data_IF_374472679217
#
_entry.id   IF_374472679217
#
_cell.length_a   1.000
_cell.length_b   1.000
_cell.length_c   1.000
_cell.angle_alpha   90.00
_cell.angle_beta   90.00
_cell.angle_gamma   90.00
#
_symmetry.space_group_name_H-M   'P 1'
#
loop_
_entity.id
_entity.type
_entity.pdbx_description
1 polymer ?
#
# COMPACT_ATOMS: atom_id res chain seq x y z
N UNK A 1 13.37 6.24 -7.19
CA UNK A 1 14.41 6.07 -6.17
C UNK A 1 15.03 4.86 -6.29
N UNK A 2 16.60 4.53 -6.52
CA UNK A 2 17.28 3.82 -6.89
C UNK A 2 17.69 2.80 -6.13
N UNK A 3 17.94 1.41 -6.68
CA UNK A 3 17.86 0.34 -5.32
C UNK A 3 19.50 0.16 -5.80
N UNK A 4 20.37 -0.22 -4.72
CA UNK A 4 21.49 -0.89 -5.06
C UNK A 4 21.74 -1.66 -4.35
N UNK A 5 22.89 -2.61 -4.89
CA UNK A 5 23.76 -3.72 -4.41
C UNK A 5 24.74 -3.78 -5.22
N UNK A 6 25.84 -3.88 -4.14
CA UNK A 6 27.56 -4.73 -4.39
C UNK A 6 27.63 -3.10 -5.48
N UNK A 7 27.52 -2.00 -4.84
CA UNK A 7 27.51 -0.11 -5.27
C UNK A 7 27.07 -0.33 -7.09
N UNK A 8 26.45 -0.97 -7.30
CA UNK A 8 25.68 -0.83 -8.61
C UNK A 8 24.05 -0.82 -7.94
N UNK A 9 23.77 0.22 -9.55
CA UNK A 9 22.85 0.18 -9.48
C UNK A 9 21.64 -0.80 -10.35
N UNK A 10 20.58 -1.53 -9.38
CA UNK A 10 20.04 -3.22 -9.96
C UNK A 10 18.43 -2.58 -10.51
N UNK A 11 18.35 -1.76 -9.44
CA UNK A 11 16.24 -1.40 -10.27
C UNK A 11 16.19 0.30 -9.81
N UNK A 12 15.11 0.23 -10.60
CA UNK A 12 14.52 1.83 -9.76
C UNK A 12 12.97 1.30 -9.38
N UNK A 13 12.95 2.46 -8.37
CA UNK A 13 11.26 2.47 -7.52
C UNK A 13 11.12 3.22 -8.13
N UNK A 14 9.55 3.52 -9.20
CA UNK A 14 8.98 4.54 -9.65
C UNK A 14 7.76 5.18 -9.07
N UNK A 15 7.44 6.88 -8.63
CA UNK A 15 6.01 7.05 -8.31
C UNK A 15 5.77 5.83 -6.86
N UNK A 16 4.10 5.11 -6.89
CA UNK A 16 3.95 4.64 -6.17
C UNK A 16 4.46 3.43 -5.35
N UNK A 17 5.42 2.55 -5.99
CA UNK A 17 6.56 1.76 -5.38
C UNK A 17 7.74 2.88 -4.02
N UNK A 18 8.28 4.04 -4.49
CA UNK A 18 8.48 4.41 -3.68
C UNK A 18 8.14 4.90 -1.82
N UNK A 19 6.13 5.22 -2.12
CA UNK A 19 5.86 5.25 -1.25
C UNK A 19 5.66 3.98 -0.77
N UNK A 20 5.16 2.92 -1.46
CA UNK A 20 5.43 1.73 -0.93
C UNK A 20 6.77 1.02 -0.20
N UNK A 21 7.71 1.44 -1.06
CA UNK A 21 9.33 1.50 -0.33
C UNK A 21 9.36 1.92 1.33
N UNK A 22 9.24 3.32 1.39
CA UNK A 22 8.78 4.05 2.34
C UNK A 22 8.41 3.47 3.39
N UNK A 23 7.05 2.56 3.37
CA UNK A 23 5.48 2.01 4.03
C UNK A 23 6.40 0.66 4.66
N UNK A 24 7.47 0.41 3.93
CA UNK A 24 7.89 -1.08 4.02
C UNK A 24 9.03 -0.95 4.86
N UNK A 25 10.01 -0.28 5.00
CA UNK A 25 11.13 0.34 5.61
C UNK A 25 10.89 0.57 7.10
N UNK A 26 9.72 1.78 7.36
CA UNK A 26 9.60 2.86 8.39
C UNK A 26 8.02 1.89 8.93
N UNK A 27 7.43 1.03 8.45
CA UNK A 27 6.30 0.73 8.84
C UNK A 27 5.25 1.34 8.84
N UNK A 28 4.82 3.11 8.15
CA UNK A 28 4.08 3.77 8.33
C UNK A 28 4.80 4.87 7.24
N UNK A 29 3.78 5.25 6.53
CA UNK A 29 3.64 6.37 5.84
C UNK A 29 2.43 7.36 5.94
N UNK A 30 2.30 8.67 5.64
CA UNK A 30 1.78 9.82 6.06
C UNK A 30 1.71 10.61 5.07
N UNK A 31 0.21 11.39 4.70
CA UNK A 31 -0.24 12.32 3.71
C UNK A 31 0.05 12.10 2.02
N UNK A 32 -0.19 10.81 2.47
CA UNK A 32 -0.48 10.60 0.42
C UNK A 32 -1.50 10.66 0.13
N UNK A 33 -1.69 10.82 -1.00
CA UNK A 33 -2.73 10.97 -2.23
C UNK A 33 -3.08 10.06 -2.99
N UNK A 34 -4.16 9.45 -2.85
CA UNK A 34 -4.27 8.45 -4.31
C UNK A 34 -5.54 8.59 -5.03
N UNK A 35 -5.24 7.85 -6.21
CA UNK A 35 -6.80 8.19 -7.21
C UNK A 35 -7.11 7.07 -7.60
N UNK A 36 -8.15 6.63 -7.36
CA UNK A 36 -8.58 5.30 -7.92
C UNK A 36 -10.31 5.44 -8.78
N UNK A 37 -10.03 4.95 -10.07
CA UNK A 37 -11.23 4.99 -10.84
C UNK A 37 -12.52 3.56 -10.18
N UNK A 38 -13.60 3.83 -9.93
CA UNK A 38 -14.72 3.36 -9.40
C UNK A 38 -15.82 3.08 -10.79
N UNK A 39 -16.36 1.74 -11.03
CA UNK A 39 -17.78 2.09 -11.50
C UNK A 39 -18.41 2.53 -10.70
N UNK A 40 -19.31 3.31 -11.31
CA UNK A 40 -20.48 4.03 -10.60
C UNK A 40 -21.91 3.87 -11.93
N UNK A 41 -22.78 3.74 -11.30
CA UNK A 41 -24.26 4.12 -12.02
C UNK A 41 -24.27 4.55 -13.07
N UNK A 42 -23.32 5.70 -13.52
CA UNK A 42 -23.42 6.67 -14.64
C UNK A 42 -21.88 5.77 -15.47
N UNK A 43 -20.93 5.10 -15.43
CA UNK A 43 -19.83 5.11 -16.02
C UNK A 43 -19.08 4.94 -14.77
N UNK A 44 -17.67 4.86 -15.29
CA UNK A 44 -16.44 5.45 -14.70
C UNK A 44 -16.17 6.46 -13.82
N UNK A 45 -15.87 6.45 -12.68
CA UNK A 45 -16.11 7.66 -11.56
C UNK A 45 -14.29 7.63 -11.20
N UNK A 46 -14.31 8.85 -11.27
CA UNK A 46 -12.37 9.13 -10.27
C UNK A 46 -12.93 9.73 -9.20
N UNK A 47 -12.18 8.98 -8.68
CA UNK A 47 -12.17 9.63 -6.55
C UNK A 47 -11.04 9.89 -6.40
N UNK A 48 -10.82 10.87 -5.57
CA UNK A 48 -9.19 11.50 -5.38
C UNK A 48 -9.25 11.17 -4.04
N UNK A 49 -8.26 10.84 -3.26
CA UNK A 49 -7.99 10.43 -1.41
C UNK A 49 -6.78 11.29 -0.94
N UNK A 50 -7.12 12.11 -0.20
CA UNK A 50 -6.42 12.90 -0.05
C UNK A 50 -6.03 12.55 1.91
N UNK A 51 -4.67 12.64 2.19
CA UNK A 51 -4.50 12.65 3.75
C UNK A 51 -4.27 11.27 3.86
N UNK A 52 -4.08 10.37 3.31
CA UNK A 52 -3.63 8.93 3.19
C UNK A 52 -2.64 8.51 4.13
N UNK A 53 -2.93 8.12 5.19
CA UNK A 53 -2.17 7.29 6.43
C UNK A 53 -2.00 5.13 6.30
N UNK A 54 -1.25 4.88 5.63
CA UNK A 54 -0.52 3.72 5.90
C UNK A 54 0.33 3.00 7.02
N UNK A 55 -0.21 2.09 8.05
CA UNK A 55 0.59 1.44 8.82
C UNK A 55 0.92 0.27 8.34
N UNK A 56 1.64 -0.51 7.97
CA UNK A 56 2.43 -2.15 7.66
C UNK A 56 2.73 -2.41 8.99
N UNK A 57 2.42 -3.70 9.30
CA UNK A 57 3.12 -4.74 10.07
C UNK A 57 3.40 -5.75 9.47
N UNK A 58 4.34 -6.07 9.11
CA UNK A 58 5.12 -7.27 8.45
C UNK A 58 5.34 -8.50 9.69
N UNK A 59 5.26 -9.73 9.13
CA UNK A 59 5.27 -11.12 10.46
C UNK A 59 5.90 -12.32 9.61
N UNK A 60 6.74 -13.07 10.27
CA UNK A 60 7.19 -14.50 9.83
C UNK A 60 6.37 -15.47 9.73
N UNK A 61 6.39 -16.39 9.28
CA UNK A 61 5.52 -18.06 9.73
C UNK A 61 7.31 -18.86 9.31
N UNK A 62 7.74 -19.47 10.30
CA UNK A 62 9.12 -20.43 9.94
C UNK A 62 9.21 -21.77 9.14
N UNK A 63 9.02 -21.36 8.10
CA UNK A 63 8.79 -22.35 6.91
C UNK A 63 9.85 -22.63 6.13
N UNK A 64 9.81 -23.43 5.23
CA UNK A 64 10.79 -23.05 4.06
C UNK A 64 10.17 -23.38 2.83
N UNK A 65 9.97 -22.57 2.05
CA UNK A 65 10.10 -21.41 2.15
C UNK A 65 9.47 -20.61 3.25
N UNK A 66 10.45 -19.51 3.24
CA UNK A 66 9.56 -18.90 4.64
C UNK A 66 8.89 -17.66 4.54
N UNK A 67 7.26 -17.88 4.94
CA UNK A 67 6.28 -16.97 4.90
C UNK A 67 6.22 -15.57 5.72
N UNK A 68 6.34 -14.08 4.69
CA UNK A 68 6.09 -12.87 5.27
C UNK A 68 5.19 -12.68 5.05
N UNK A 69 4.20 -12.22 6.22
CA UNK A 69 3.02 -11.78 5.91
C UNK A 69 2.81 -10.07 6.16
N UNK A 70 2.55 -9.29 5.04
CA UNK A 70 2.57 -8.28 5.35
C UNK A 70 1.04 -7.02 5.71
N UNK A 71 0.65 -7.20 6.61
CA UNK A 71 -0.52 -6.32 6.63
C UNK A 71 -0.93 -4.73 6.86
N UNK A 72 -1.20 -4.44 5.90
CA UNK A 72 -1.39 -3.00 5.37
C UNK A 72 -2.73 -2.46 6.15
N UNK A 73 -2.82 -1.26 7.01
CA UNK A 73 -3.90 -1.11 7.48
C UNK A 73 -3.86 0.76 6.61
N UNK A 74 -4.67 1.06 6.03
CA UNK A 74 -4.88 2.23 5.51
C UNK A 74 -6.25 3.43 6.09
N UNK A 75 -5.81 4.64 6.02
CA UNK A 75 -7.09 5.35 6.09
C UNK A 75 -6.91 6.49 5.59
N UNK A 76 -8.14 7.73 4.83
CA UNK A 76 -7.61 8.79 4.18
C UNK A 76 -9.14 9.31 4.05
N UNK A 77 -9.10 10.52 3.59
CA UNK A 77 -10.52 11.68 3.17
C UNK A 77 -10.89 11.31 2.07
N UNK A 78 -12.41 11.01 1.34
CA UNK A 78 -12.31 11.30 -0.07
C UNK A 78 -12.25 12.82 0.02
N UNK A 79 -11.19 13.67 -0.71
CA UNK A 79 -11.18 15.27 -1.26
C UNK A 79 -12.50 15.53 -2.42
N UNK A 80 -12.56 14.68 -3.64
CA UNK A 80 -13.30 14.50 -4.59
C UNK A 80 -13.61 13.65 -5.48
N UNK A 81 -14.98 13.79 -5.99
CA UNK A 81 -15.71 12.97 -7.31
C UNK A 81 -15.88 13.04 -8.27
N UNK A 82 -15.44 12.98 -9.25
CA UNK A 82 -15.02 13.21 -10.56
C UNK A 82 -16.57 13.75 -11.19
N UNK A 83 -17.60 13.50 -10.73
CA UNK A 83 -18.92 13.45 -10.99
C UNK A 83 -19.23 14.51 -10.20
N UNK A 84 -19.85 15.74 -10.34
CA UNK A 84 -20.56 16.63 -9.78
C UNK A 84 -22.21 15.91 -9.07
N UNK A 85 -22.74 15.20 -10.20
CA UNK A 85 -24.35 15.08 -9.60
C UNK A 85 -24.28 13.41 -9.10
N UNK A 86 -23.10 13.56 -8.74
CA UNK A 86 -23.15 11.77 -7.56
C UNK A 86 -22.45 12.15 -6.15
N UNK A 87 -23.83 11.65 -5.26
CA UNK A 87 -23.83 12.09 -4.07
C UNK A 87 -22.73 11.01 -3.48
N UNK A 88 -22.16 11.23 -2.40
CA UNK A 88 -20.76 10.15 -2.12
C UNK A 88 -22.04 9.80 -1.00
N UNK A 89 -22.29 8.02 -1.30
CA UNK A 89 -22.89 7.13 -0.76
C UNK A 89 -22.31 6.35 0.15
N UNK A 90 -22.83 5.51 1.17
CA UNK A 90 -22.38 4.59 1.77
C UNK A 90 -21.93 3.90 0.54
N UNK A 91 -22.55 3.15 -0.71
CA UNK A 91 -22.11 2.01 -1.43
C UNK A 91 -21.00 2.34 -2.28
N UNK A 92 -20.83 4.24 -2.23
CA UNK A 92 -19.53 4.59 -3.06
C UNK A 92 -18.80 4.58 -2.15
N UNK A 93 -18.45 4.78 -0.65
CA UNK A 93 -17.47 4.67 0.11
C UNK A 93 -16.69 3.30 -0.34
N UNK A 94 -18.09 2.92 -0.07
CA UNK A 94 -17.41 1.10 0.28
C UNK A 94 -17.28 0.53 -0.99
N UNK A 95 -17.28 0.91 -1.91
CA UNK A 95 -16.52 0.53 -3.63
C UNK A 95 -15.26 1.13 -3.54
N UNK A 96 -15.08 2.65 -2.82
CA UNK A 96 -13.62 3.24 -3.09
C UNK A 96 -12.91 2.28 -1.98
N UNK A 97 -13.17 1.93 -0.79
CA UNK A 97 -12.44 1.15 0.11
C UNK A 97 -11.85 -0.27 -0.33
N UNK A 98 -13.16 -0.94 -1.03
CA UNK A 98 -12.41 -1.92 -1.52
C UNK A 98 -11.66 -2.18 -2.41
N UNK A 99 -11.87 -1.32 -3.72
CA UNK A 99 -10.89 -0.98 -4.67
C UNK A 99 -9.51 -0.43 -4.60
N UNK A 100 -9.07 0.32 -3.60
CA UNK A 100 -8.31 0.83 -3.01
C UNK A 100 -7.19 -0.31 -2.41
N UNK A 101 -8.14 -0.67 -1.46
CA UNK A 101 -6.68 -1.72 -1.18
C UNK A 101 -6.74 -2.96 -1.89
N UNK A 102 -7.62 -2.93 -2.81
CA UNK A 102 -6.83 -4.01 -3.87
C UNK A 102 -5.88 -3.84 -4.68
N UNK A 103 -5.95 -2.33 -5.36
CA UNK A 103 -4.89 -1.38 -5.95
C UNK A 103 -3.36 -1.36 -5.00
N UNK A 104 -3.34 -1.31 -3.31
CA UNK A 104 -3.11 -1.43 -3.10
C UNK A 104 -2.04 -2.37 -2.59
N UNK A 105 -2.65 -3.33 -2.34
CA UNK A 105 -2.47 -4.56 -2.54
C UNK A 105 -1.33 -5.63 -3.62
N UNK A 106 -2.05 -5.29 -4.67
CA UNK A 106 -1.07 -5.48 -6.10
C UNK A 106 0.37 -4.42 -6.29
N UNK A 107 0.04 -3.31 -6.01
CA UNK A 107 1.15 -2.44 -5.93
C UNK A 107 2.33 -2.86 -4.67
N UNK A 108 1.75 -3.67 -3.70
CA UNK A 108 2.87 -3.88 -2.51
C UNK A 108 3.26 -5.30 -3.04
N UNK A 109 2.43 -6.12 -3.30
CA UNK A 109 3.12 -7.70 -4.18
C UNK A 109 4.16 -7.48 -5.67
N UNK A 110 3.20 -6.45 -6.23
CA UNK A 110 4.44 -6.19 -7.45
C UNK A 110 5.66 -5.73 -7.17
N UNK A 111 5.72 -4.65 -6.33
CA UNK A 111 7.47 -4.10 -5.51
C UNK A 111 7.87 -5.22 -5.09
N UNK A 112 7.42 -5.88 -4.44
CA UNK A 112 8.01 -6.78 -3.78
C UNK A 112 8.54 -8.05 -4.91
N UNK A 113 7.88 -8.50 -5.49
CA UNK A 113 8.07 -9.65 -6.36
C UNK A 113 9.51 -8.94 -7.50
N UNK A 114 9.06 -7.50 -7.40
CA UNK A 114 9.72 -6.81 -8.43
C UNK A 114 11.22 -7.02 -7.63
N UNK A 115 11.45 -6.71 -6.26
CA UNK A 115 12.85 -7.00 -5.81
C UNK A 115 13.56 -7.98 -5.45
N UNK A 116 11.92 -9.65 -5.31
CA UNK A 116 12.38 -10.58 -5.50
C UNK A 116 13.11 -11.04 -6.43
N UNK A 117 12.64 -11.00 -7.86
CA UNK A 117 12.91 -11.11 -8.75
C UNK A 117 14.78 -10.51 -9.54
N UNK A 118 14.91 -9.71 -8.64
CA UNK A 118 15.98 -9.19 -8.78
C UNK A 118 17.13 -9.80 -7.47
N UNK A 119 16.51 -9.93 -6.57
CA UNK A 119 17.00 -11.24 -5.54
C UNK A 119 17.67 -10.29 -4.65
N UNK A 120 17.35 -8.60 -4.45
CA UNK A 120 17.42 -7.83 -3.62
C UNK A 120 16.49 -7.21 -2.86
N UNK A 121 16.65 -7.34 -1.25
CA UNK A 121 16.07 -6.79 0.03
C UNK A 121 16.41 -5.75 0.05
N UNK A 122 15.77 -4.15 -0.04
CA UNK A 122 15.51 -3.13 0.88
C UNK A 122 15.37 -2.50 1.54
N UNK A 123 14.38 -3.22 2.52
CA UNK A 123 13.89 -3.21 3.37
C UNK A 123 14.53 -3.85 4.93
N UNK A 124 15.14 -4.48 4.80
CA UNK A 124 16.22 -4.84 6.02
C UNK A 124 15.11 -6.17 6.44
N UNK A 125 14.14 -6.56 5.80
CA UNK A 125 13.45 -8.12 6.65
C UNK A 125 14.27 -8.99 7.05
N UNK A 126 15.29 -9.20 6.23
CA UNK A 126 16.13 -10.02 6.70
C UNK A 126 17.52 -9.61 7.89
N UNK A 127 17.44 -8.54 7.87
CA UNK A 127 17.72 -8.24 9.45
C UNK A 127 16.28 -8.43 10.13
N UNK A 128 15.77 -8.33 10.42
CA UNK A 128 14.48 -8.40 11.31
C UNK A 128 13.99 -9.65 11.73
N UNK A 129 14.49 -10.62 10.16
CA UNK A 129 14.44 -12.24 10.76
C UNK A 129 15.78 -12.55 11.52
N UNK A 130 16.57 -12.17 11.22
CA UNK A 130 18.05 -12.57 12.22
C UNK A 130 18.02 -12.11 13.48
N UNK A 131 17.56 -10.66 13.69
CA UNK A 131 17.07 -10.55 15.23
C UNK A 131 16.03 -10.71 15.98
N UNK A 132 14.97 -11.89 14.69
CA UNK A 132 13.94 -12.32 15.54
C UNK A 132 14.73 -13.96 16.59
N UNK A 133 15.18 -14.78 15.59
CA UNK A 133 15.67 -16.00 14.54
C UNK A 133 16.75 -16.13 14.41
N UNK A 134 18.01 -16.08 14.90
CA UNK A 134 19.27 -16.20 13.93
C UNK A 134 19.75 -17.62 13.99
N UNK A 135 19.28 -18.75 14.38
CA UNK A 135 19.10 -19.55 13.84
C UNK A 135 18.83 -20.38 12.47
N UNK A 136 16.96 -19.69 12.90
CA UNK A 136 16.70 -20.17 11.50
C UNK A 136 16.84 -19.22 10.57
N UNK A 137 17.31 -17.68 10.61
CA UNK A 137 18.26 -17.11 9.73
C UNK A 137 18.93 -18.05 8.64
N UNK A 138 20.12 -18.48 9.50
CA UNK A 138 20.84 -19.01 8.83
C UNK A 138 20.91 -20.14 8.05
N UNK A 139 19.35 -20.75 8.18
CA UNK A 139 18.55 -21.48 7.62
C UNK A 139 18.16 -21.48 5.89
N UNK A 140 17.85 -20.24 5.83
CA UNK A 140 17.20 -19.78 4.59
C UNK A 140 18.13 -19.27 3.33
N UNK A 141 20.08 -19.16 3.66
CA UNK A 141 20.77 -18.66 2.91
C UNK A 141 20.41 -17.61 2.44
N UNK A 142 20.24 -16.59 2.90
CA UNK A 142 18.96 -15.34 2.75
C UNK A 142 19.49 -14.47 1.55
N UNK A 143 20.68 -14.18 1.64
CA UNK A 143 21.46 -13.34 0.01
C UNK A 143 21.45 -13.96 -0.99
N UNK A 144 21.49 -15.43 -0.71
CA UNK A 144 21.52 -16.31 -2.12
C UNK A 144 20.45 -16.45 -2.37
N UNK A 145 19.42 -16.82 -1.90
CA UNK A 145 18.36 -17.91 -2.30
C UNK A 145 16.91 -17.17 -1.24
N UNK A 146 17.08 -17.03 -0.16
CA UNK A 146 15.85 -16.96 0.93
C UNK A 146 14.88 -15.91 1.06
N UNK A 147 15.51 -14.62 0.27
CA UNK A 147 14.62 -13.40 -0.04
C UNK A 147 13.87 -14.42 -1.49
N UNK A 148 14.39 -14.35 -1.82
CA UNK A 148 13.86 -14.76 -3.58
C UNK A 148 12.92 -15.99 -3.50
N UNK A 149 13.16 -16.45 -2.71
CA UNK A 149 12.21 -18.06 -2.81
C UNK A 149 11.03 -17.78 -1.76
N UNK A 150 10.89 -16.78 -1.06
CA UNK A 150 10.18 -16.40 0.20
C UNK A 150 9.10 -16.21 -0.46
N UNK A 151 8.05 -16.60 0.15
CA UNK A 151 6.13 -16.42 -0.18
C UNK A 151 6.08 -14.97 0.77
N UNK A 152 5.54 -13.88 -0.18
CA UNK A 152 4.61 -12.84 0.48
C UNK A 152 3.20 -12.83 0.41
N UNK A 153 2.50 -12.90 1.31
CA UNK A 153 1.53 -12.62 1.78
C UNK A 153 0.90 -11.34 2.46
N UNK A 154 0.32 -10.63 1.12
CA UNK A 154 -0.53 -9.16 1.18
C UNK A 154 -0.98 -9.29 1.81
N UNK A 155 -1.98 -8.54 3.08
CA UNK A 155 -3.73 -7.73 3.18
C UNK A 155 -3.89 -6.21 3.50
N UNK A 156 -4.80 -6.31 2.71
CA UNK A 156 -5.37 -4.53 2.92
C UNK A 156 -5.91 -4.19 3.46
N UNK A 157 -6.58 -3.55 4.36
CA UNK A 157 -7.55 -2.94 5.03
C UNK A 157 -7.59 -1.18 4.59
N UNK A 158 -8.35 -0.70 4.12
CA UNK A 158 -8.47 0.52 4.21
C UNK A 158 -10.04 1.31 4.49
N UNK A 159 -9.68 2.46 5.08
CA UNK A 159 -10.52 3.08 5.91
C UNK A 159 -11.09 4.33 5.28
N UNK A 160 -12.14 5.15 4.93
CA UNK A 160 -12.76 6.39 4.86
C UNK A 160 -13.39 7.26 5.94
N UNK A 161 -12.64 8.17 6.56
CA UNK A 161 -12.66 8.53 7.80
C UNK A 161 -13.61 9.53 7.45
N UNK A 162 -13.45 10.49 6.39
CA UNK A 162 -13.87 11.64 6.06
C UNK A 162 -14.34 11.76 4.50
N UNK A 163 -15.50 12.70 4.27
CA UNK A 163 -16.06 12.92 2.78
C UNK A 163 -15.55 14.42 2.67
N UNK A 164 -14.94 14.95 1.74
CA UNK A 164 -14.98 16.45 1.49
C UNK A 164 -16.13 17.33 1.41
N UNK A 165 -17.41 16.30 1.37
CA UNK A 165 -18.59 17.38 1.22
C UNK A 165 -19.40 18.13 1.93
N UNK A 166 -18.88 18.18 3.24
CA UNK A 166 -18.99 19.00 4.02
C UNK A 166 -19.86 20.61 3.80
N UNK A 167 -19.52 20.54 2.61
CA UNK A 167 -19.68 22.46 1.76
C UNK A 167 -20.98 22.18 1.44
N UNK A 168 -21.63 20.80 1.14
CA UNK A 168 -22.99 20.88 -0.03
C UNK A 168 -24.48 20.79 0.17
N UNK A 169 -24.31 20.19 1.88
CA UNK A 169 -25.27 20.26 2.44
C UNK A 169 -25.48 21.99 3.52
N UNK A 170 -24.97 23.28 3.26
CA UNK A 170 -25.46 23.86 4.02
C UNK A 170 -25.68 25.59 3.17
N UNK A 171 -25.43 25.76 2.00
CA UNK A 171 -25.67 26.77 1.15
C UNK A 171 -26.72 26.54 0.98
N UNK A 172 -28.21 26.60 1.83
CA UNK A 172 -29.11 27.37 1.26
C UNK A 172 -28.88 29.09 1.59
N UNK A 173 -28.66 29.43 0.11
CA UNK A 173 -28.56 31.44 0.17
C UNK A 173 -30.09 31.60 1.02
N UNK A 174 -29.43 32.47 2.27
CA UNK A 174 -30.71 33.07 2.81
C UNK A 174 -30.02 34.55 2.94
N UNK A 175 -30.76 35.18 1.43
CA UNK A 175 -30.65 36.78 1.35
C UNK A 175 -30.95 37.04 0.26
N UNK A 176 -31.64 38.17 0.21
CA UNK A 176 -32.71 38.47 -1.20
C UNK A 176 -31.51 39.50 -2.45
#
# INVERSE_FOLDING_TARGET
>A
MGVFHDHKLVSKLNDGEVGISELLKNNKVSDLNFTTTIDANNGEEKVSITRGDLRAKISFEKKQPVIINVKIKGKGEIAEVGNIGNKVTNELISKVKIKLAENLEELVKETMSKMQRGNVEPWLIGHRLWAMDHQFFETLNWEEAGWKDSIVNVSVEFEIEHTGQKGYLGKTKIGR
#
